data_IF_324119152380
#
_entry.id   IF_324119152380
#
_cell.length_a   1.000
_cell.length_b   1.000
_cell.length_c   1.000
_cell.angle_alpha   90.00
_cell.angle_beta   90.00
_cell.angle_gamma   90.00
#
_symmetry.space_group_name_H-M   'P 1'
#
loop_
_entity.id
_entity.type
_entity.pdbx_description
1 polymer ?
#
# COMPACT_ATOMS: atom_id res chain seq x y z
N UNK A 1 -2.59 -1.86 -3.83
CA UNK A 1 -2.58 -2.14 -2.59
C UNK A 1 -3.75 -0.74 -1.99
N UNK A 2 -4.54 -0.94 -1.23
CA UNK A 2 -5.28 -0.09 -0.55
C UNK A 2 -5.57 -0.13 0.89
N UNK A 3 -6.00 0.51 1.73
CA UNK A 3 -6.78 0.78 3.17
C UNK A 3 -5.11 0.05 4.11
N UNK A 4 -4.22 0.65 4.31
CA UNK A 4 -2.94 0.63 4.84
C UNK A 4 -3.17 1.00 5.99
N UNK A 5 -2.55 0.14 6.73
CA UNK A 5 -2.21 0.77 8.06
C UNK A 5 -0.52 1.11 8.28
N UNK A 6 -0.88 2.09 9.15
CA UNK A 6 0.78 2.59 9.28
C UNK A 6 1.15 2.32 10.48
N UNK A 7 0.33 2.35 11.47
CA UNK A 7 0.29 1.99 12.95
C UNK A 7 -0.18 1.13 13.33
N UNK A 8 0.71 0.01 14.02
CA UNK A 8 -0.30 -1.14 13.97
C UNK A 8 -1.17 -1.23 14.88
N UNK A 9 -2.19 -2.36 14.94
CA UNK A 9 -3.76 -1.49 15.35
C UNK A 9 -4.01 -0.45 15.39
N UNK A 10 -3.90 0.55 14.50
CA UNK A 10 -4.79 2.08 14.32
C UNK A 10 -5.54 1.63 13.18
N UNK A 11 -5.66 0.15 12.39
CA UNK A 11 -6.39 0.07 11.23
C UNK A 11 -5.92 0.83 9.79
N UNK A 12 -6.60 0.71 9.09
CA UNK A 12 -6.26 1.39 7.83
C UNK A 12 -6.02 2.65 7.49
N UNK A 13 -4.89 3.66 7.64
CA UNK A 13 -5.04 5.36 7.46
C UNK A 13 -5.00 5.38 5.84
N UNK A 14 -3.92 4.66 5.18
CA UNK A 14 -3.66 5.38 4.17
C UNK A 14 -4.31 4.52 2.65
N UNK A 15 -4.69 5.28 1.65
CA UNK A 15 -5.44 5.21 0.45
C UNK A 15 -6.89 4.10 1.25
N UNK A 16 -7.04 5.25 1.67
CA UNK A 16 -8.65 4.87 2.35
C UNK A 16 -9.64 5.17 1.18
N UNK A 17 -9.62 5.94 -0.16
CA UNK A 17 -10.55 6.59 -1.25
C UNK A 17 -10.55 5.22 -1.77
N UNK A 18 -11.74 4.89 -2.54
CA UNK A 18 -12.07 4.38 -4.26
C UNK A 18 -11.03 4.41 -4.99
N UNK A 19 -10.52 3.67 -5.72
CA UNK A 19 -9.70 4.41 -7.07
C UNK A 19 -7.95 4.61 -6.36
N UNK A 20 -7.79 5.08 -5.36
CA UNK A 20 -6.41 5.06 -5.01
C UNK A 20 -5.40 3.94 -4.83
N UNK A 21 -4.49 3.67 -4.78
CA UNK A 21 -3.68 2.37 -5.04
C UNK A 21 -2.27 2.90 -5.01
N UNK A 22 -1.62 2.28 -4.01
CA UNK A 22 -0.08 2.07 -3.38
C UNK A 22 0.50 0.77 -4.63
N UNK A 23 1.82 0.93 -4.89
CA UNK A 23 1.88 0.20 -5.43
C UNK A 23 3.35 -0.54 -4.97
N UNK A 24 3.64 -1.92 -4.13
CA UNK A 24 4.96 -2.10 -3.50
C UNK A 24 6.21 -2.00 -4.91
N UNK A 25 7.04 -1.47 -3.99
CA UNK A 25 8.35 -1.26 -4.38
C UNK A 25 9.49 -1.73 -4.05
N UNK A 26 9.50 -2.20 -2.83
CA UNK A 26 10.65 -3.11 -2.34
C UNK A 26 9.81 -4.07 -1.27
N UNK A 27 10.36 -5.26 -0.68
CA UNK A 27 9.73 -5.83 0.50
C UNK A 27 11.40 -5.95 1.15
N UNK A 28 11.56 -5.95 2.10
CA UNK A 28 12.39 -6.19 3.07
C UNK A 28 11.98 -7.57 3.98
N UNK A 29 12.98 -7.81 5.08
CA UNK A 29 12.36 -8.85 6.16
C UNK A 29 11.67 -8.38 7.03
N UNK A 30 12.05 -7.24 7.54
CA UNK A 30 10.84 -6.75 8.66
C UNK A 30 9.90 -5.61 7.80
N UNK A 31 10.13 -5.02 7.16
CA UNK A 31 9.27 -3.61 6.03
C UNK A 31 9.04 -3.61 4.94
N UNK A 32 8.40 -3.09 4.30
CA UNK A 32 8.02 -3.14 2.64
C UNK A 32 7.36 -1.74 2.49
N UNK A 33 8.26 -1.00 1.23
CA UNK A 33 8.38 -0.39 0.70
C UNK A 33 7.28 -0.11 0.11
N UNK A 34 6.16 1.10 -0.13
CA UNK A 34 4.78 1.58 -0.63
C UNK A 34 5.33 2.73 -1.35
N UNK A 35 4.98 2.80 -3.13
CA UNK A 35 4.78 4.36 -3.40
C UNK A 35 3.17 4.60 -3.46
N UNK A 36 2.77 5.51 -2.74
CA UNK A 36 1.59 6.12 -2.64
C UNK A 36 1.07 6.87 -3.64
N UNK A 37 -0.10 6.69 -4.37
CA UNK A 37 -0.53 7.32 -5.41
C UNK A 37 -0.23 8.99 -5.14
N UNK A 38 -0.09 9.94 -4.46
CA UNK A 38 0.67 10.80 -3.93
C UNK A 38 1.81 10.91 -4.79
N UNK A 39 2.75 10.09 -4.87
CA UNK A 39 4.09 9.41 -5.82
C UNK A 39 4.94 9.68 -4.69
N UNK A 40 4.94 9.80 -3.06
CA UNK A 40 5.53 10.02 -2.05
C UNK A 40 5.49 8.26 -1.85
N UNK A 41 7.10 7.96 -1.59
CA UNK A 41 7.29 7.25 -0.80
C UNK A 41 7.39 6.62 0.28
N UNK A 42 7.03 5.75 0.85
CA UNK A 42 6.45 5.64 2.80
C UNK A 42 6.94 4.31 3.01
N UNK A 43 7.11 3.74 4.37
CA UNK A 43 8.09 2.73 4.56
C UNK A 43 6.82 2.01 5.66
N UNK A 44 6.22 1.32 5.39
CA UNK A 44 5.45 0.07 6.67
C UNK A 44 5.86 -1.16 7.13
N UNK A 45 5.82 -1.47 8.07
CA UNK A 45 6.13 -2.18 9.11
C UNK A 45 5.57 -3.78 8.74
N UNK A 46 6.05 -5.55 8.29
CA UNK A 46 4.95 -6.10 7.84
C UNK A 46 4.04 -6.32 8.77
N UNK A 47 4.42 -5.68 9.83
CA UNK A 47 2.80 -6.51 11.02
C UNK A 47 1.90 -5.83 10.74
N UNK A 48 1.77 -4.48 9.88
CA UNK A 48 0.81 -3.67 9.75
C UNK A 48 -0.31 -4.23 8.58
N UNK A 49 -1.72 -4.50 8.74
CA UNK A 49 -2.66 -4.72 7.97
C UNK A 49 -2.98 -3.35 6.49
N UNK A 50 -2.74 -4.60 5.23
CA UNK A 50 -3.04 -3.89 3.88
C UNK A 50 -4.10 -4.71 3.12
N UNK A 51 -4.89 -4.34 2.55
CA UNK A 51 -5.53 -4.96 1.60
C UNK A 51 -5.11 -4.85 -0.03
N UNK A 52 -5.02 -6.09 -0.24
CA UNK A 52 -4.51 -6.63 -1.44
C UNK A 52 -5.40 -6.89 -2.57
N UNK A 53 -6.00 -5.74 -3.55
CA UNK A 53 -6.94 -5.69 -4.44
C UNK A 53 -6.22 -6.53 -5.52
N UNK A 54 -6.92 -7.11 -6.30
CA UNK A 54 -6.11 -7.21 -7.52
C UNK A 54 -6.44 -5.98 -8.98
N UNK A 55 -5.40 -5.71 -9.43
CA UNK A 55 -5.93 -4.32 -10.13
C UNK A 55 -5.31 -5.34 -11.35
N UNK A 56 -6.49 -5.48 -12.29
CA UNK A 56 -6.70 -6.01 -13.65
C UNK A 56 -5.74 -4.51 -14.59
N UNK A 57 -4.32 -5.63 -15.14
CA UNK A 57 -3.77 -4.82 -15.86
C UNK A 57 -3.98 -3.55 -16.54
N UNK A 58 -3.16 -2.37 -15.95
CA UNK A 58 -2.77 -0.89 -16.70
C UNK A 58 -1.93 -1.37 -17.53
N UNK A 59 -2.46 -1.99 -18.80
CA UNK A 59 -1.72 -2.10 -19.79
C UNK A 59 -2.37 -2.63 -21.07
N UNK A 60 -3.33 -1.93 -21.58
CA UNK A 60 -3.99 -1.72 -22.61
C UNK A 60 -3.09 -0.58 -23.20
N UNK A 61 -2.79 -1.64 -24.84
CA UNK A 61 -1.97 -1.00 -25.95
C UNK A 61 -1.92 0.61 -26.58
#
# INVERSE_FOLDING_TARGET
IHNIEITLGRGGQLVRVVGAVAKLIAKERKSATLKLPSREVHLIFKNCSATVEQLENVGVN
#
